data_IF_504839175004
#
_entry.id   IF_504839175004
#
_cell.length_a   1.000
_cell.length_b   1.000
_cell.length_c   1.000
_cell.angle_alpha   90.00
_cell.angle_beta   90.00
_cell.angle_gamma   90.00
#
_symmetry.space_group_name_H-M   'P 1'
#
loop_
_entity.id
_entity.type
_entity.pdbx_description
1 polymer ?
#
# COMPACT_ATOMS: atom_id res chain seq x y z
N UNK A 1 10.48 -5.29 -10.08
CA UNK A 1 11.16 -3.88 -9.96
C UNK A 1 10.13 -2.91 -10.11
N UNK A 2 10.37 -2.35 -8.92
CA UNK A 2 8.58 -1.41 -8.53
C UNK A 2 9.30 -0.71 -7.55
N UNK A 3 8.84 0.80 -8.36
CA UNK A 3 9.04 1.95 -7.63
C UNK A 3 10.39 2.42 -7.53
N UNK A 4 10.71 2.48 -8.98
CA UNK A 4 12.00 3.07 -10.26
C UNK A 4 11.16 4.64 -10.00
N UNK A 5 10.18 4.91 -10.14
CA UNK A 5 9.82 6.51 -10.54
C UNK A 5 9.27 7.19 -9.49
N UNK A 6 10.03 6.92 -7.92
CA UNK A 6 8.49 6.96 -6.95
C UNK A 6 8.41 8.22 -6.41
N UNK A 7 9.42 9.08 -7.01
CA UNK A 7 9.36 10.46 -6.82
C UNK A 7 9.04 11.41 -8.01
N UNK A 8 9.49 11.02 -9.29
CA UNK A 8 8.78 11.61 -10.35
C UNK A 8 7.95 11.04 -10.57
N UNK A 9 7.26 9.75 -10.25
CA UNK A 9 5.47 10.12 -10.46
C UNK A 9 4.36 10.68 -9.19
N UNK A 10 4.87 11.19 -8.52
CA UNK A 10 4.88 12.40 -7.32
C UNK A 10 4.45 13.46 -7.91
N UNK A 11 5.72 14.23 -8.75
CA UNK A 11 5.73 15.30 -9.35
C UNK A 11 4.87 15.12 -10.72
N UNK A 12 5.03 13.96 -11.35
CA UNK A 12 3.62 13.83 -12.43
C UNK A 12 1.94 14.24 -11.73
N UNK A 13 2.09 13.69 -11.05
CA UNK A 13 0.75 13.56 -10.02
C UNK A 13 0.26 15.17 -9.76
N UNK A 14 1.02 15.86 -9.01
CA UNK A 14 0.89 16.67 -9.03
C UNK A 14 0.78 18.21 -10.17
N UNK A 15 1.45 17.73 -11.12
CA UNK A 15 1.54 18.37 -12.18
C UNK A 15 -0.34 17.54 -12.96
N UNK A 16 -0.64 16.83 -12.97
CA UNK A 16 -2.33 16.44 -13.07
C UNK A 16 -3.30 17.31 -12.10
N UNK A 17 -2.73 17.39 -11.10
CA UNK A 17 -3.71 18.25 -10.26
C UNK A 17 -3.39 19.46 -10.17
N UNK A 18 -2.76 20.26 -10.83
CA UNK A 18 -2.29 21.48 -11.65
C UNK A 18 -3.22 21.44 -13.47
N UNK A 19 -3.60 20.17 -14.15
CA UNK A 19 -3.92 20.07 -14.94
C UNK A 19 -5.28 20.40 -14.82
N UNK A 20 -6.07 19.46 -14.13
CA UNK A 20 -7.22 19.43 -13.25
C UNK A 20 -7.95 20.79 -12.99
N UNK A 21 -7.42 21.28 -12.28
CA UNK A 21 -7.61 22.48 -11.74
C UNK A 21 -7.46 24.10 -12.38
N UNK A 22 -7.08 24.06 -13.45
CA UNK A 22 -6.74 24.75 -14.84
C UNK A 22 -7.83 24.32 -16.05
N UNK A 23 -8.47 23.24 -16.14
CA UNK A 23 -9.10 23.03 -16.78
C UNK A 23 -11.09 23.24 -16.03
N UNK A 24 -10.88 22.73 -14.79
CA UNK A 24 -12.29 23.02 -14.01
C UNK A 24 -11.56 23.29 -12.53
N UNK A 25 -11.40 24.79 -12.43
CA UNK A 25 -11.51 25.72 -11.16
C UNK A 25 -11.92 24.96 -10.13
N UNK A 26 -11.41 24.95 -8.78
CA UNK A 26 -11.77 23.93 -7.82
C UNK A 26 -12.30 22.77 -7.49
N UNK A 27 -11.95 21.98 -8.84
CA UNK A 27 -12.02 20.74 -9.15
C UNK A 27 -11.65 19.60 -8.02
N UNK A 28 -10.25 20.07 -7.92
CA UNK A 28 -9.76 19.21 -7.22
C UNK A 28 -10.08 18.98 -5.52
N UNK A 29 -10.97 19.33 -4.96
CA UNK A 29 -11.54 20.12 -3.74
C UNK A 29 -12.73 19.05 -3.54
N UNK A 30 -13.50 18.98 -5.05
CA UNK A 30 -14.47 18.37 -5.07
C UNK A 30 -14.73 16.95 -5.40
N UNK A 31 -13.43 16.86 -6.32
CA UNK A 31 -12.82 15.29 -6.33
C UNK A 31 -12.46 14.79 -5.04
N UNK A 32 -11.95 15.70 -4.38
CA UNK A 32 -11.58 14.65 -2.90
C UNK A 32 -12.59 14.41 -1.96
N UNK A 33 -13.64 15.17 -2.55
CA UNK A 33 -15.13 15.04 -1.29
C UNK A 33 -15.85 13.74 -2.19
N UNK A 34 -15.92 14.01 -2.98
CA UNK A 34 -17.37 12.47 -3.91
C UNK A 34 -16.57 12.89 -5.26
N UNK A 35 -15.99 12.15 -5.87
CA UNK A 35 -15.12 11.64 -6.80
C UNK A 35 -16.32 11.53 -7.83
N UNK A 36 -16.96 10.42 -8.21
CA UNK A 36 -17.72 10.05 -8.93
C UNK A 36 -18.84 10.64 -9.10
N UNK A 37 -19.57 11.66 -7.99
CA UNK A 37 -20.61 12.45 -8.37
C UNK A 37 -19.92 13.99 -8.86
N UNK A 38 -19.06 14.22 -8.80
CA UNK A 38 -17.87 15.31 -9.50
C UNK A 38 -17.66 15.15 -11.05
N UNK A 39 -17.05 13.78 -11.09
CA UNK A 39 -17.09 13.28 -12.47
C UNK A 39 -17.97 13.50 -13.59
N UNK A 40 -19.27 12.60 -12.73
CA UNK A 40 -20.59 12.77 -13.49
C UNK A 40 -21.32 14.29 -14.20
N UNK A 41 -20.27 15.36 -13.33
CA UNK A 41 -20.65 16.98 -14.36
C UNK A 41 -19.80 17.05 -15.26
N UNK A 42 -18.74 15.98 -15.45
CA UNK A 42 -17.88 16.67 -16.72
C UNK A 42 -18.57 16.10 -17.70
N UNK A 43 -18.52 16.56 -19.22
CA UNK A 43 -18.61 16.37 -20.07
C UNK A 43 -18.07 16.40 -21.17
N UNK A 44 -17.11 16.33 -21.28
CA UNK A 44 -15.69 15.77 -21.63
C UNK A 44 -15.21 14.40 -21.55
N UNK A 45 -15.69 13.42 -20.18
CA UNK A 45 -15.88 12.40 -20.38
C UNK A 45 -16.94 11.63 -19.33
N UNK A 46 -17.25 10.39 -19.86
CA UNK A 46 -18.28 9.69 -19.16
C UNK A 46 -17.87 8.78 -18.49
N UNK A 47 -18.09 8.60 -17.07
CA UNK A 47 -17.97 7.53 -16.48
C UNK A 47 -19.21 6.28 -16.63
N UNK A 48 -18.46 4.66 -16.40
CA UNK A 48 -19.65 3.74 -16.44
C UNK A 48 -19.45 2.88 -15.66
N UNK A 49 -20.13 2.66 -14.95
CA UNK A 49 -20.12 1.59 -13.80
C UNK A 49 -20.72 0.14 -14.24
N UNK A 50 -19.60 -0.68 -14.37
CA UNK A 50 -20.01 -2.44 -15.03
C UNK A 50 -19.97 -2.98 -13.92
N UNK A 51 -20.96 -4.20 -13.63
CA UNK A 51 -20.80 -4.92 -12.99
C UNK A 51 -19.86 -6.28 -13.11
N UNK A 52 -18.89 -6.72 -11.98
CA UNK A 52 -18.07 -7.57 -11.92
C UNK A 52 -18.11 -8.85 -12.77
N UNK A 53 -18.01 -9.21 -13.93
CA UNK A 53 -18.88 -10.14 -14.55
C UNK A 53 -18.75 -11.84 -13.99
N UNK A 54 -19.10 -12.28 -13.93
CA UNK A 54 -19.26 -13.97 -13.03
C UNK A 54 -18.83 -14.47 -14.12
N UNK A 55 -18.42 -14.64 -15.71
CA UNK A 55 -17.75 -15.40 -17.06
C UNK A 55 -16.79 -15.40 -16.72
N UNK A 56 -15.99 -16.42 -16.69
CA UNK A 56 -14.73 -16.20 -17.32
C UNK A 56 -13.70 -15.79 -18.40
N UNK A 57 -14.57 -14.79 -18.63
CA UNK A 57 -13.50 -14.25 -19.39
C UNK A 57 -12.78 -12.63 -18.62
N UNK A 58 -11.66 -13.15 -18.29
CA UNK A 58 -11.77 -12.03 -16.99
C UNK A 58 -11.26 -10.54 -17.85
N UNK A 59 -11.55 -9.89 -17.75
CA UNK A 59 -11.49 -8.20 -17.39
C UNK A 59 -11.23 -7.85 -16.10
N UNK A 60 -9.58 -8.61 -15.83
CA UNK A 60 -9.08 -8.14 -14.37
C UNK A 60 -8.96 -6.90 -14.05
N UNK A 61 -9.36 -5.95 -14.53
CA UNK A 61 -9.07 -4.33 -14.62
C UNK A 61 -10.21 -3.92 -13.67
N UNK A 62 -9.36 -3.41 -12.45
CA UNK A 62 -10.46 -2.78 -11.80
C UNK A 62 -10.96 -1.54 -11.83
N UNK A 63 -10.70 -0.92 -13.12
CA UNK A 63 -10.71 -0.11 -14.10
C UNK A 63 -10.62 0.01 -15.33
N UNK A 64 -10.81 1.14 -16.56
CA UNK A 64 -10.25 1.13 -17.84
C UNK A 64 -10.52 2.24 -18.29
N UNK A 65 -9.31 3.41 -18.99
CA UNK A 65 -10.01 4.25 -19.51
C UNK A 65 -9.71 3.65 -21.50
N UNK A 66 -10.92 4.36 -21.63
CA UNK A 66 -11.53 4.13 -23.00
C UNK A 66 -11.45 5.52 -23.96
N UNK A 67 -10.57 5.99 -24.81
CA UNK A 67 -10.37 7.38 -25.32
C UNK A 67 -11.57 7.99 -26.23
N UNK A 68 -12.08 6.88 -26.49
CA UNK A 68 -13.11 7.29 -27.88
C UNK A 68 -14.46 6.84 -27.70
N UNK A 69 -15.95 7.09 -27.53
CA UNK A 69 -15.42 8.43 -26.63
C UNK A 69 -14.83 8.52 -25.44
N UNK A 70 -14.23 9.30 -24.80
CA UNK A 70 -13.80 9.62 -23.73
C UNK A 70 -14.41 8.58 -22.10
N UNK A 71 -13.92 7.50 -21.77
CA UNK A 71 -15.14 7.00 -21.01
C UNK A 71 -14.30 6.05 -19.62
N UNK A 72 -14.31 6.60 -19.01
CA UNK A 72 -14.13 5.89 -17.66
C UNK A 72 -14.80 4.88 -16.77
N UNK A 73 -14.33 3.39 -17.52
CA UNK A 73 -14.68 2.08 -16.97
C UNK A 73 -14.64 1.81 -15.56
N UNK A 74 -15.19 2.29 -14.39
CA UNK A 74 -15.41 1.58 -13.20
C UNK A 74 -16.19 0.37 -12.85
N UNK A 75 -15.33 -0.49 -12.07
CA UNK A 75 -15.96 -1.57 -12.09
C UNK A 75 -16.44 -1.32 -10.95
N UNK A 76 -17.93 -2.26 -10.40
CA UNK A 76 -18.99 -1.99 -9.38
C UNK A 76 -18.36 -2.53 -8.18
N UNK A 77 -17.34 -2.51 -7.63
CA UNK A 77 -16.38 -2.69 -6.47
C UNK A 77 -17.23 -3.00 -5.33
N UNK A 78 -16.48 -3.24 -4.27
CA UNK A 78 -17.07 -3.52 -3.09
C UNK A 78 -16.94 -2.59 -2.17
N UNK A 79 -16.88 -1.39 -2.81
CA UNK A 79 -17.18 -0.35 -2.27
C UNK A 79 -16.79 1.00 -2.77
N UNK A 80 -18.19 2.28 -1.92
CA UNK A 80 -17.98 3.54 -3.07
C UNK A 80 -16.36 4.28 -2.97
N UNK A 81 -15.68 3.93 -1.71
CA UNK A 81 -14.33 5.01 -1.76
C UNK A 81 -12.94 3.79 -2.83
N UNK A 82 -13.46 2.96 -2.88
CA UNK A 82 -12.67 2.18 -4.02
C UNK A 82 -13.27 2.31 -5.82
N UNK A 83 -14.59 2.49 -6.24
CA UNK A 83 -14.65 3.27 -6.91
C UNK A 83 -14.29 4.46 -7.19
N UNK A 84 -14.12 5.50 -6.17
CA UNK A 84 -13.51 6.66 -6.28
C UNK A 84 -11.99 6.74 -6.54
N UNK A 85 -11.40 5.86 -6.04
CA UNK A 85 -9.86 5.62 -6.14
C UNK A 85 -9.31 5.71 -7.55
N UNK A 86 -10.64 4.16 -8.15
CA UNK A 86 -10.05 3.83 -9.88
C UNK A 86 -10.75 4.93 -10.58
N UNK A 87 -11.75 5.21 -10.19
CA UNK A 87 -12.43 6.60 -11.01
C UNK A 87 -10.94 7.62 -11.43
N UNK A 88 -10.36 8.33 -10.34
CA UNK A 88 -9.80 9.28 -10.27
C UNK A 88 -8.28 8.36 -10.95
N UNK A 89 -7.69 7.08 -10.68
CA UNK A 89 -6.67 7.09 -11.69
C UNK A 89 -7.56 6.45 -13.11
N UNK A 90 -8.33 6.45 -13.48
CA UNK A 90 -8.55 6.52 -14.91
C UNK A 90 -8.78 7.87 -15.29
N UNK A 91 -9.33 8.92 -14.38
CA UNK A 91 -9.05 10.06 -14.74
C UNK A 91 -7.50 10.47 -15.14
N UNK A 92 -6.13 10.42 -14.35
CA UNK A 92 -4.73 10.20 -14.54
C UNK A 92 -4.86 9.85 -16.13
N UNK A 93 -5.28 8.59 -16.41
CA UNK A 93 -5.25 8.06 -17.66
C UNK A 93 -5.41 9.78 -18.99
N UNK A 94 -6.70 9.43 -18.97
CA UNK A 94 -8.00 10.86 -19.37
C UNK A 94 -6.43 11.92 -19.65
N UNK A 95 -6.07 12.58 -18.86
CA UNK A 95 -5.22 13.75 -18.06
C UNK A 95 -3.54 13.73 -19.03
N UNK A 96 -3.00 12.67 -18.55
CA UNK A 96 -2.09 12.12 -19.39
C UNK A 96 -1.83 12.03 -21.07
N UNK A 97 -3.43 11.31 -21.40
CA UNK A 97 -3.44 11.08 -22.86
C UNK A 97 -4.22 12.60 -23.53
N UNK A 98 -4.44 13.51 -23.21
CA UNK A 98 -5.26 14.91 -23.59
C UNK A 98 -4.66 16.08 -23.33
N UNK A 99 -3.62 16.62 -22.05
CA UNK A 99 -2.29 17.23 -21.98
C UNK A 99 -1.01 16.92 -23.05
N UNK A 100 -0.91 17.78 -23.73
CA UNK A 100 0.28 16.86 -24.37
C UNK A 100 1.63 17.48 -23.75
N UNK A 101 1.78 17.96 -22.47
CA UNK A 101 2.75 17.95 -21.32
C UNK A 101 3.37 16.93 -20.46
N UNK A 102 2.03 16.64 -20.38
CA UNK A 102 2.31 15.63 -19.33
C UNK A 102 2.08 13.94 -20.29
N UNK A 103 1.65 14.16 -21.26
CA UNK A 103 1.76 12.82 -22.36
C UNK A 103 3.51 12.86 -22.39
N UNK A 104 3.89 14.20 -22.93
CA UNK A 104 5.15 14.02 -23.29
C UNK A 104 6.02 13.45 -22.68
N UNK A 105 5.94 13.57 -21.01
CA UNK A 105 6.42 13.30 -19.72
C UNK A 105 6.66 12.47 -19.85
N UNK A 106 5.80 11.26 -19.90
CA UNK A 106 5.46 9.74 -19.78
C UNK A 106 6.42 9.26 -20.68
N UNK A 107 6.29 9.64 -22.03
CA UNK A 107 6.92 9.07 -23.02
C UNK A 107 8.34 9.23 -22.72
N UNK A 108 9.19 10.16 -22.10
CA UNK A 108 10.69 10.62 -21.61
C UNK A 108 10.99 9.52 -20.66
N UNK A 109 9.91 8.30 -20.22
CA UNK A 109 10.89 7.33 -19.52
C UNK A 109 10.90 5.96 -19.72
N UNK A 110 12.06 5.66 -19.34
CA UNK A 110 12.87 3.77 -20.09
C UNK A 110 11.50 2.89 -19.88
N UNK A 111 10.51 2.98 -18.93
CA UNK A 111 8.97 2.25 -18.98
C UNK A 111 8.10 3.54 -18.65
N UNK A 112 7.48 3.82 -19.97
CA UNK A 112 6.36 4.55 -20.04
C UNK A 112 4.79 3.58 -19.16
N UNK A 113 4.67 2.72 -19.68
CA UNK A 113 3.43 2.42 -19.25
C UNK A 113 3.63 1.84 -17.53
N UNK A 114 4.51 1.15 -16.87
CA UNK A 114 4.79 1.35 -14.94
C UNK A 114 4.87 2.97 -14.80
N UNK A 115 5.52 3.84 -15.62
CA UNK A 115 5.48 5.17 -15.09
C UNK A 115 3.95 5.70 -14.96
N UNK A 116 3.44 5.53 -16.17
CA UNK A 116 2.28 5.96 -15.94
C UNK A 116 1.08 5.73 -15.34
N UNK A 117 1.13 4.03 -14.95
CA UNK A 117 0.49 3.93 -13.82
C UNK A 117 0.61 4.11 -12.33
N UNK A 118 2.15 4.27 -12.46
CA UNK A 118 2.49 4.31 -10.96
C UNK A 118 2.49 6.33 -10.59
N UNK A 119 2.33 7.30 -11.01
CA UNK A 119 1.51 7.96 -11.44
C UNK A 119 0.28 8.38 -11.57
N UNK A 120 -0.31 7.87 -12.13
CA UNK A 120 -2.19 7.57 -11.78
C UNK A 120 -2.90 7.22 -10.18
N UNK A 121 -1.62 6.51 -10.16
CA UNK A 121 -2.35 5.82 -8.86
C UNK A 121 -1.96 6.88 -7.51
N UNK A 122 -0.22 7.69 -8.02
CA UNK A 122 -0.01 8.68 -6.95
C UNK A 122 -0.97 10.15 -7.46
N UNK A 123 -1.55 10.61 -8.17
CA UNK A 123 -2.80 11.18 -8.75
C UNK A 123 -3.79 10.69 -7.85
N UNK A 124 -4.53 9.41 -7.96
CA UNK A 124 -5.79 9.47 -7.28
C UNK A 124 -5.50 9.44 -5.79
N UNK A 125 -4.21 9.02 -5.09
CA UNK A 125 -3.93 9.06 -3.53
C UNK A 125 -3.65 10.57 -3.26
N UNK A 126 -3.57 11.32 -4.04
CA UNK A 126 -3.18 12.64 -3.86
C UNK A 126 -4.09 13.69 -3.93
N UNK A 127 -4.98 13.42 -4.52
CA UNK A 127 -6.55 13.95 -4.50
C UNK A 127 -7.36 13.68 -3.48
N UNK A 128 -7.16 12.31 -2.78
CA UNK A 128 -7.63 11.92 -1.69
C UNK A 128 -7.52 12.06 -0.47
N UNK A 129 -6.11 12.16 -0.80
CA UNK A 129 -5.41 12.11 0.36
C UNK A 129 -4.08 13.17 0.65
N UNK A 130 -4.58 14.24 0.53
CA UNK A 130 -3.44 15.93 0.39
C UNK A 130 -2.68 16.15 0.89
N UNK A 131 -1.01 15.46 0.86
CA UNK A 131 0.31 15.18 1.62
C UNK A 131 0.74 16.86 2.35
N UNK A 132 0.56 17.99 1.14
CA UNK A 132 0.19 19.19 1.95
C UNK A 132 -0.81 19.77 3.05
N UNK A 133 -2.05 19.80 3.14
CA UNK A 133 -2.51 19.65 4.02
C UNK A 133 -2.45 18.63 5.30
N UNK A 134 -2.38 17.22 5.35
CA UNK A 134 -2.49 16.43 5.70
C UNK A 134 -0.76 16.01 6.93
N UNK A 135 0.14 17.08 6.39
CA UNK A 135 1.44 16.81 6.78
C UNK A 135 1.57 17.81 8.20
N UNK A 136 0.40 18.88 7.70
CA UNK A 136 0.75 19.83 8.78
C UNK A 136 -0.36 19.01 9.98
N UNK A 137 -1.09 18.20 10.21
CA UNK A 137 -1.96 17.64 10.99
C UNK A 137 -1.49 16.66 11.94
N UNK A 138 -0.15 15.97 11.88
CA UNK A 138 0.71 14.74 12.16
C UNK A 138 2.11 15.48 12.81
N UNK A 139 2.48 14.97 13.91
CA UNK A 139 3.52 15.81 14.50
C UNK A 139 4.55 15.17 13.84
N UNK A 140 6.01 15.98 14.35
CA UNK A 140 7.08 16.17 13.57
C UNK A 140 7.74 14.55 12.91
N UNK A 141 7.47 13.71 14.65
CA UNK A 141 7.83 12.51 14.43
C UNK A 141 7.51 11.68 13.64
N UNK A 142 6.35 11.39 12.85
CA UNK A 142 5.90 10.63 11.99
C UNK A 142 4.72 10.37 12.48
N UNK A 143 3.46 9.43 11.65
CA UNK A 143 2.17 9.41 12.22
C UNK A 143 1.99 8.29 13.69
N UNK A 144 1.03 8.67 14.11
CA UNK A 144 0.21 7.93 15.35
C UNK A 144 -0.51 6.88 14.70
N UNK A 145 -1.29 5.77 15.56
CA UNK A 145 -2.41 5.15 14.82
C UNK A 145 -3.68 6.37 14.88
N UNK A 146 -3.72 6.98 15.81
CA UNK A 146 -5.04 8.27 16.11
C UNK A 146 -5.27 9.16 14.87
N UNK A 147 -3.75 9.25 14.40
CA UNK A 147 -3.67 10.48 13.08
C UNK A 147 -4.46 9.07 11.70
N UNK A 148 -4.33 8.03 11.68
CA UNK A 148 -4.91 6.98 10.93
C UNK A 148 -6.07 7.26 11.06
N UNK A 149 -7.21 6.81 11.89
CA UNK A 149 -8.00 7.32 12.31
C UNK A 149 -8.77 8.69 12.21
N UNK A 150 -8.10 9.55 11.93
CA UNK A 150 -8.49 10.89 11.90
C UNK A 150 -8.88 10.95 10.60
N UNK A 151 -7.96 10.70 9.89
CA UNK A 151 -7.77 10.88 8.51
C UNK A 151 -8.61 10.05 8.03
N UNK A 152 -9.13 8.82 8.57
CA UNK A 152 -10.37 8.10 7.60
C UNK A 152 -12.09 9.05 7.74
N UNK A 153 -11.75 9.45 9.23
CA UNK A 153 -13.10 10.32 9.87
C UNK A 153 -12.78 11.51 9.06
N UNK A 154 -12.03 12.56 8.65
CA UNK A 154 -11.99 13.55 7.57
C UNK A 154 -11.82 13.63 6.45
N UNK A 155 -11.57 12.38 5.36
CA UNK A 155 -11.65 12.29 4.08
C UNK A 155 -12.14 10.94 4.24
N UNK A 156 -13.94 11.09 4.40
CA UNK A 156 -14.37 9.84 4.09
C UNK A 156 -14.65 9.05 2.87
N UNK A 157 -13.74 9.46 1.76
CA UNK A 157 -13.78 9.58 0.20
C UNK A 157 -12.23 8.48 0.27
N UNK A 158 -11.86 8.24 1.18
CA UNK A 158 -10.33 7.92 1.54
C UNK A 158 -10.44 6.53 1.92
N UNK A 159 -10.36 5.49 1.62
CA UNK A 159 -10.39 4.25 1.69
C UNK A 159 -9.37 4.05 3.63
N UNK A 160 -9.92 3.18 4.46
CA UNK A 160 -8.87 2.62 5.50
C UNK A 160 -7.51 2.25 4.87
N UNK A 161 -7.47 1.37 3.96
CA UNK A 161 -6.04 1.12 3.22
C UNK A 161 -4.91 2.05 2.58
N UNK A 162 -6.09 2.78 1.82
CA UNK A 162 -5.16 3.93 1.85
C UNK A 162 -4.86 5.13 2.57
N UNK A 163 -5.47 5.35 4.09
CA UNK A 163 -5.22 6.07 4.89
C UNK A 163 -3.81 5.09 5.85
N UNK A 164 -3.72 3.89 5.75
CA UNK A 164 -2.48 3.21 5.69
C UNK A 164 -1.20 2.98 5.03
N UNK A 165 -1.41 2.78 3.73
CA UNK A 165 -0.77 3.31 2.66
C UNK A 165 0.29 4.97 3.00
N UNK A 166 -0.86 6.03 3.00
CA UNK A 166 -0.32 7.51 3.43
C UNK A 166 0.48 7.55 4.78
N UNK A 167 0.17 7.09 5.91
CA UNK A 167 0.62 6.62 7.45
C UNK A 167 1.97 6.33 7.14
N UNK A 168 2.43 4.90 5.98
CA UNK A 168 3.22 4.05 6.45
C UNK A 168 3.99 4.94 5.72
N UNK A 169 4.13 5.71 4.08
CA UNK A 169 4.93 6.43 4.07
C UNK A 169 6.09 7.59 4.67
N UNK A 170 4.90 8.04 5.47
CA UNK A 170 5.58 9.44 6.42
C UNK A 170 5.77 8.57 7.68
N UNK A 171 6.08 7.65 8.11
CA UNK A 171 6.76 6.95 9.07
C UNK A 171 8.18 7.54 8.76
N UNK A 172 8.63 7.97 10.28
CA UNK A 172 10.26 8.28 10.05
C UNK A 172 11.37 7.56 10.92
N UNK A 173 10.61 5.89 10.51
CA UNK A 173 11.93 4.59 10.92
C UNK A 173 11.50 3.87 10.27
N UNK A 174 11.88 2.40 9.85
CA UNK A 174 11.33 1.64 10.15
C UNK A 174 10.33 0.68 10.45
N UNK A 175 9.05 0.41 9.48
CA UNK A 175 7.78 0.32 10.92
C UNK A 175 6.86 -0.49 9.58
N UNK A 176 5.72 -0.80 10.18
CA UNK A 176 4.21 -1.06 9.27
C UNK A 176 2.91 -0.37 9.66
N UNK A 177 2.18 -0.13 8.83
CA UNK A 177 1.02 0.22 9.18
C UNK A 177 0.23 -0.99 8.52
N UNK A 178 -0.87 -1.90 10.00
CA UNK A 178 -2.19 -2.90 9.49
C UNK A 178 -2.60 -2.52 10.11
N UNK A 179 -4.03 -2.77 9.28
CA UNK A 179 -5.39 -2.87 9.03
C UNK A 179 -5.78 -4.30 9.15
N UNK A 180 -6.59 -4.31 10.73
CA UNK A 180 -7.34 -5.67 11.28
C UNK A 180 -8.57 -5.91 11.02
N UNK A 181 -9.34 -6.51 11.23
CA UNK A 181 -10.59 -6.71 11.53
C UNK A 181 -10.70 -6.98 13.17
N UNK A 182 -11.71 -6.98 13.09
CA UNK A 182 -12.33 -7.09 15.06
C UNK A 182 -12.26 -8.36 15.65
N UNK A 183 -11.35 -9.78 15.15
CA UNK A 183 -10.73 -10.08 15.53
C UNK A 183 -9.22 -10.62 15.67
N UNK A 184 -8.89 -9.25 15.17
CA UNK A 184 -7.16 -9.40 14.90
C UNK A 184 -6.85 -10.04 13.70
N UNK A 185 -7.73 -10.18 12.70
CA UNK A 185 -7.04 -10.89 11.72
C UNK A 185 -6.71 -9.85 10.67
N UNK A 186 -5.83 -9.63 10.23
CA UNK A 186 -4.64 -8.64 9.16
C UNK A 186 -6.04 -8.78 7.39
N UNK A 187 -6.58 -7.62 7.76
CA UNK A 187 -6.99 -7.39 5.94
C UNK A 187 -5.95 -6.89 5.14
N UNK A 188 -5.11 -5.88 5.45
CA UNK A 188 -4.29 -5.27 4.56
C UNK A 188 -3.10 -5.04 5.54
N UNK A 189 -2.02 -4.50 4.94
CA UNK A 189 -0.47 -3.99 5.53
C UNK A 189 0.18 -3.20 4.34
N UNK A 190 1.13 -2.32 5.30
CA UNK A 190 1.76 -1.25 4.16
C UNK A 190 2.55 -0.82 5.18
N UNK A 191 3.85 -1.41 4.69
CA UNK A 191 5.37 -1.37 5.44
C UNK A 191 5.93 -0.75 4.74
N UNK A 192 6.76 0.01 5.34
CA UNK A 192 7.69 1.06 5.44
C UNK A 192 9.78 0.32 5.81
N UNK A 193 10.32 -0.35 4.99
CA UNK A 193 11.43 -0.84 5.34
C UNK A 193 11.38 -2.27 6.52
N UNK A 194 10.02 -2.69 6.51
CA UNK A 194 9.68 -3.76 7.41
C UNK A 194 8.76 -4.69 6.58
N UNK A 195 9.07 -6.02 7.34
CA UNK A 195 8.40 -7.09 6.71
C UNK A 195 6.76 -7.46 7.39
N UNK A 196 5.84 -7.33 6.58
CA UNK A 196 4.70 -6.82 6.99
C UNK A 196 3.86 -8.44 7.31
N UNK A 197 2.74 -8.71 8.25
CA UNK A 197 2.19 -9.82 8.36
C UNK A 197 1.46 -10.08 6.84
N UNK A 198 1.26 -11.77 6.83
CA UNK A 198 0.66 -11.86 5.56
C UNK A 198 -0.99 -11.26 5.72
N UNK A 199 -1.61 -11.11 4.84
CA UNK A 199 -3.13 -11.17 4.54
C UNK A 199 -3.66 -11.99 5.53
N UNK A 200 -5.18 -11.88 6.01
CA UNK A 200 -5.37 -12.89 6.88
C UNK A 200 -4.12 -14.32 7.48
N UNK A 201 -3.30 -13.77 8.35
CA UNK A 201 -2.88 -14.40 9.37
C UNK A 201 -3.50 -13.40 10.56
N UNK A 202 -3.40 -14.46 11.65
CA UNK A 202 -3.67 -14.31 12.98
C UNK A 202 -3.18 -13.54 13.56
N UNK A 203 -3.24 -11.91 14.22
CA UNK A 203 -2.67 -11.35 15.23
C UNK A 203 -3.14 -11.01 16.56
N UNK A 204 -4.40 -11.67 16.32
CA UNK A 204 -4.76 -11.60 18.31
C UNK A 204 -4.15 -12.47 19.50
N UNK A 205 -3.19 -13.02 19.61
CA UNK A 205 -2.13 -12.88 20.26
C UNK A 205 -1.25 -12.47 20.98
N UNK A 206 -0.41 -11.26 19.83
CA UNK A 206 0.47 -10.36 19.93
C UNK A 206 0.25 -9.42 21.48
N UNK A 207 1.12 -8.89 21.75
CA UNK A 207 1.21 -8.23 23.26
C UNK A 207 -0.36 -6.81 23.35
N UNK A 208 0.17 -6.35 21.74
CA UNK A 208 -0.47 -5.23 21.40
C UNK A 208 -1.84 -5.21 21.04
N UNK A 209 -2.04 -6.15 19.87
CA UNK A 209 -3.55 -6.75 19.54
C UNK A 209 -4.68 -7.36 20.51
N UNK A 210 -3.99 -8.16 21.25
CA UNK A 210 -4.56 -8.52 22.20
C UNK A 210 -5.23 -7.76 23.33
N UNK A 211 -4.57 -6.62 23.81
CA UNK A 211 -4.70 -5.67 24.70
C UNK A 211 -5.58 -4.50 23.92
N UNK A 212 -5.66 -4.38 22.79
CA UNK A 212 -6.58 -3.61 21.68
C UNK A 212 -7.47 -4.00 21.69
N UNK A 213 -7.93 -5.24 21.68
CA UNK A 213 -8.79 -6.04 21.65
C UNK A 213 -9.98 -6.03 22.69
N UNK A 214 -9.13 -6.05 24.07
CA UNK A 214 -9.44 -5.90 25.22
C UNK A 214 -9.92 -4.26 25.49
N UNK A 215 -9.85 -3.47 24.96
CA UNK A 215 -9.94 -2.37 25.02
C UNK A 215 -10.93 -1.16 23.50
N UNK A 216 -11.69 -1.58 23.57
CA UNK A 216 -12.83 -1.69 22.38
C UNK A 216 -12.88 -0.06 22.09
N UNK A 217 -12.85 0.65 22.87
CA UNK A 217 -12.61 2.13 22.80
C UNK A 217 -11.57 2.93 22.91
N UNK A 218 -10.62 2.53 23.18
CA UNK A 218 -9.15 3.61 23.03
C UNK A 218 -8.14 3.06 22.30
N UNK A 219 -8.46 1.69 22.02
CA UNK A 219 -7.32 0.55 21.52
C UNK A 219 -6.06 0.49 22.77
N UNK A 220 -4.53 0.70 21.88
CA UNK A 220 -3.72 0.01 22.98
C UNK A 220 -2.18 0.84 22.68
N UNK A 221 -1.79 0.81 23.48
CA UNK A 221 -0.17 1.11 23.20
C UNK A 221 0.61 0.28 23.91
N UNK A 222 1.86 -0.38 23.15
CA UNK A 222 2.99 -1.29 24.00
C UNK A 222 4.35 -0.47 22.99
N UNK A 223 5.04 -0.74 24.32
CA UNK A 223 6.38 -0.63 24.17
C UNK A 223 7.47 -1.93 23.78
N UNK A 224 6.63 -2.75 23.60
CA UNK A 224 6.95 -3.75 23.63
C UNK A 224 6.01 -5.15 23.38
N UNK A 225 6.11 -5.00 21.18
CA UNK A 225 5.56 -6.03 20.46
C UNK A 225 6.02 -6.84 19.72
N UNK A 226 5.59 -7.60 18.77
CA UNK A 226 6.01 -8.41 17.64
C UNK A 226 5.11 -8.50 16.49
N UNK A 227 5.46 -8.29 15.39
CA UNK A 227 4.50 -8.86 14.53
C UNK A 227 5.04 -10.94 14.42
N UNK A 228 3.66 -11.59 14.58
CA UNK A 228 3.61 -12.98 14.18
C UNK A 228 3.60 -13.38 12.62
N UNK A 229 4.59 -14.47 12.08
CA UNK A 229 4.25 -15.24 11.04
C UNK A 229 3.81 -16.11 10.89
N UNK A 230 3.25 -16.79 9.37
CA UNK A 230 2.54 -18.19 9.35
C UNK A 230 3.34 -19.04 9.51
N UNK A 231 4.71 -19.05 9.70
CA UNK A 231 5.79 -19.96 9.69
C UNK A 231 6.29 -20.69 11.04
N UNK A 232 5.48 -20.07 12.34
CA UNK A 232 5.63 -19.57 14.18
C UNK A 232 6.45 -18.74 14.40
N UNK A 233 7.32 -18.03 13.57
CA UNK A 233 8.09 -17.15 14.02
C UNK A 233 7.81 -15.85 14.16
N UNK A 234 8.46 -14.81 14.67
CA UNK A 234 8.28 -13.52 15.03
C UNK A 234 9.16 -12.19 14.67
N UNK A 235 8.80 -11.02 14.60
CA UNK A 235 9.42 -9.73 14.17
C UNK A 235 10.40 -10.04 15.59
N UNK A 236 11.64 -8.76 15.08
CA UNK A 236 12.12 -8.29 16.30
C UNK A 236 11.47 -7.72 17.23
N UNK A 237 11.37 -7.21 18.49
CA UNK A 237 10.44 -6.54 19.31
C UNK A 237 10.09 -4.66 18.40
N UNK A 238 9.48 -4.51 18.47
CA UNK A 238 8.83 -2.89 18.26
C UNK A 238 7.94 -2.48 18.93
N UNK A 239 7.84 -1.02 18.78
CA UNK A 239 7.01 -0.29 19.58
C UNK A 239 5.39 -0.48 18.54
N UNK A 240 4.37 -0.22 19.52
CA UNK A 240 3.18 -0.44 18.71
C UNK A 240 2.17 -0.01 19.35
N UNK A 241 1.28 1.00 18.38
CA UNK A 241 0.24 1.26 18.82
C UNK A 241 -1.35 1.43 18.02
N UNK A 242 -2.30 1.05 18.54
CA UNK A 242 -3.51 0.33 17.89
C UNK A 242 -4.48 1.10 17.81
N UNK A 243 -5.45 1.65 17.27
CA UNK A 243 -6.53 2.65 17.22
C UNK A 243 -7.91 1.71 16.18
N UNK A 244 -9.07 2.14 16.93
CA UNK A 244 -10.07 1.39 16.13
C UNK A 244 -10.55 2.33 15.06
N UNK A 245 -11.27 2.28 14.14
CA UNK A 245 -11.90 3.39 13.22
C UNK A 245 -13.46 3.17 13.66
N UNK A 246 -13.90 2.06 13.98
CA UNK A 246 -15.02 1.59 13.95
C UNK A 246 -15.23 -0.04 14.73
N UNK A 247 -16.32 -0.36 15.46
CA UNK A 247 -16.81 -1.66 15.53
C UNK A 247 -15.94 -2.99 14.80
N UNK A 248 -15.50 -2.70 13.53
CA UNK A 248 -15.15 -3.83 13.06
C UNK A 248 -13.86 -3.60 12.20
N UNK A 249 -13.13 -2.58 12.10
CA UNK A 249 -11.80 -2.44 12.01
C UNK A 249 -10.64 -1.64 12.76
N UNK A 250 -9.67 -2.26 13.22
CA UNK A 250 -8.15 -1.83 13.93
C UNK A 250 -7.47 -1.14 13.10
N UNK A 251 -6.56 -0.24 13.28
CA UNK A 251 -5.57 -0.20 12.77
C UNK A 251 -4.57 -0.38 14.30
N UNK A 252 -2.78 -0.91 13.37
CA UNK A 252 -1.98 -0.81 14.24
C UNK A 252 -0.35 -0.34 13.64
N UNK A 253 -0.83 0.52 14.02
CA UNK A 253 1.01 1.46 13.62
C UNK A 253 2.30 0.61 14.35
N UNK A 254 3.22 0.05 13.97
CA UNK A 254 4.16 -1.03 14.16
C UNK A 254 5.71 -0.30 13.96
N UNK A 255 6.35 0.60 14.62
CA UNK A 255 7.95 1.17 14.53
C UNK A 255 9.10 0.52 15.49
N UNK A 256 10.28 -0.14 14.59
CA UNK A 256 11.51 -0.59 14.83
C UNK A 256 12.37 0.91 15.32
N UNK A 257 12.39 1.91 15.45
CA UNK A 257 12.65 2.75 15.66
C UNK A 257 11.69 4.37 15.95
N UNK A 258 12.03 5.62 16.09
CA UNK A 258 11.46 6.77 15.95
C UNK A 258 9.84 6.40 16.04
N UNK A 259 9.52 5.49 17.17
CA UNK A 259 7.26 5.67 17.06
C UNK A 259 7.60 7.36 17.49
N UNK A 260 6.38 7.87 16.41
CA UNK A 260 6.05 8.94 16.40
C UNK A 260 5.04 9.40 17.88
N UNK A 261 4.76 8.38 18.45
CA UNK A 261 3.97 8.76 19.83
C UNK A 261 5.47 9.17 21.14
N UNK A 262 6.34 8.58 20.91
CA UNK A 262 7.72 8.66 21.92
C UNK A 262 8.56 10.00 21.97
N UNK A 263 9.14 10.46 23.43
CA UNK A 263 9.79 11.32 23.23
C UNK A 263 11.10 11.10 22.58
N UNK A 264 11.52 9.95 23.07
CA UNK A 264 12.68 8.70 22.59
C UNK A 264 11.87 7.68 22.73
N UNK A 265 12.66 7.51 21.29
CA UNK A 265 12.18 5.74 20.70
C UNK A 265 13.61 4.83 20.36
N UNK A 266 14.79 4.98 21.28
CA UNK A 266 15.71 4.01 20.76
C UNK A 266 15.87 3.02 19.77
N UNK A 267 16.00 2.61 18.55
CA UNK A 267 16.09 1.69 18.38
C UNK A 267 16.48 0.26 19.07
N UNK A 268 15.71 -0.80 18.87
CA UNK A 268 15.80 -2.04 20.23
C UNK A 268 16.98 -2.77 19.86
N UNK A 269 17.12 -3.47 21.17
CA UNK A 269 18.57 -4.31 21.12
C UNK A 269 18.36 -5.60 19.98
N UNK A 270 18.78 -5.79 19.06
CA UNK A 270 19.11 -6.56 17.95
C UNK A 270 18.48 -5.82 16.31
N UNK A 271 18.43 -4.70 16.68
CA UNK A 271 17.80 -3.74 15.28
C UNK A 271 19.39 -2.95 14.83
N UNK A 272 20.43 -3.38 15.82
CA UNK A 272 21.28 -3.04 15.42
C UNK A 272 22.67 -4.19 15.43
N UNK A 273 22.73 -4.45 14.66
CA UNK A 273 24.24 -5.58 14.73
C UNK A 273 23.93 -7.04 13.90
N UNK A 274 24.27 -7.74 13.18
CA UNK A 274 24.49 -9.05 13.00
C UNK A 274 25.26 -9.70 13.67
N UNK A 275 24.92 -10.82 14.48
CA UNK A 275 25.93 -11.18 15.07
C UNK A 275 24.85 -12.14 15.85
N UNK A 276 24.26 -13.47 15.30
CA UNK A 276 24.15 -14.73 16.38
C UNK A 276 23.86 -15.54 14.79
N UNK A 277 24.20 -16.55 14.97
CA UNK A 277 23.57 -17.65 14.20
C UNK A 277 22.34 -17.63 13.95
N UNK A 278 21.71 -16.80 13.19
CA UNK A 278 20.11 -17.47 12.52
C UNK A 278 19.74 -18.01 11.79
N UNK A 279 19.36 -18.93 11.87
CA UNK A 279 18.61 -20.04 11.44
C UNK A 279 17.95 -19.18 10.57
N UNK A 280 17.50 -18.99 9.05
CA UNK A 280 17.14 -18.28 8.30
C UNK A 280 16.24 -18.95 7.09
N UNK A 281 15.18 -18.78 6.83
CA UNK A 281 14.28 -19.30 5.78
C UNK A 281 14.52 -18.62 4.78
N UNK A 282 15.02 -19.44 3.97
CA UNK A 282 14.87 -19.02 2.15
C UNK A 282 13.73 -18.72 1.79
N UNK A 283 12.97 -17.03 1.44
CA UNK A 283 11.52 -16.78 1.07
C UNK A 283 11.28 -17.11 -0.15
N UNK A 284 12.39 -18.33 -1.17
CA UNK A 284 12.56 -18.18 -2.45
C UNK A 284 11.79 -19.60 -2.74
N UNK A 285 12.52 -20.42 -1.57
CA UNK A 285 12.56 -22.23 -1.69
C UNK A 285 12.21 -22.50 -0.71
N UNK A 286 11.40 -21.73 0.36
CA UNK A 286 11.05 -22.51 1.59
C UNK A 286 12.10 -23.08 2.85
N UNK A 287 13.47 -23.43 1.63
CA UNK A 287 14.59 -24.03 3.25
C UNK A 287 15.07 -22.90 4.11
N UNK A 288 15.02 -24.12 5.30
CA UNK A 288 15.68 -23.52 6.35
C UNK A 288 16.98 -23.39 6.55
N UNK A 289 17.70 -22.41 6.72
CA UNK A 289 19.42 -23.14 6.90
C UNK A 289 20.17 -21.80 7.65
N UNK A 290 21.22 -22.67 8.29
CA UNK A 290 22.21 -21.55 9.17
C UNK A 290 22.88 -20.67 8.41
N UNK A 291 22.82 -19.08 8.97
CA UNK A 291 23.46 -18.32 7.86
C UNK A 291 24.79 -18.55 8.21
N UNK A 292 25.48 -18.77 6.94
CA UNK A 292 27.28 -19.10 7.50
C UNK A 292 28.42 -17.90 5.99
N UNK A 293 27.19 -17.60 5.16
CA UNK A 293 27.59 -16.71 4.02
C UNK A 293 26.59 -15.60 3.60
N UNK A 294 27.09 -14.07 3.62
CA UNK A 294 26.14 -13.20 3.12
C UNK A 294 26.80 -12.48 1.74
N UNK A 295 25.47 -12.14 1.00
CA UNK A 295 25.91 -11.48 -0.87
C UNK A 295 26.96 -9.99 -0.36
N UNK A 296 27.89 -10.31 -1.20
CA UNK A 296 28.56 -9.06 -1.05
C UNK A 296 27.56 -8.03 -2.08
N UNK A 297 26.56 -8.24 -2.65
CA UNK A 297 25.82 -6.87 -3.16
C UNK A 297 24.79 -6.66 -2.10
N UNK A 298 24.10 -7.12 -1.80
CA UNK A 298 22.85 -6.86 -0.72
C UNK A 298 22.94 -7.30 0.56
N UNK A 299 24.64 -7.91 1.04
CA UNK A 299 24.94 -7.49 2.62
C UNK A 299 23.64 -8.96 3.09
N UNK A 300 22.67 -9.26 2.32
CA UNK A 300 21.51 -10.44 2.98
C UNK A 300 22.25 -12.12 2.61
N UNK A 301 22.14 -12.42 3.94
CA UNK A 301 22.08 -14.17 3.86
C UNK A 301 21.80 -14.88 2.51
N UNK A 302 22.84 -15.78 1.84
CA UNK A 302 23.01 -16.65 1.47
C UNK A 302 22.44 -18.11 1.74
N UNK A 303 21.02 -18.65 0.90
CA UNK A 303 20.57 -20.16 1.68
C UNK A 303 21.80 -21.15 0.81
N UNK A 304 21.27 -22.20 1.29
CA UNK A 304 22.26 -23.56 1.15
C UNK A 304 21.74 -23.63 -0.46
N UNK A 305 21.28 -23.20 -1.32
CA UNK A 305 20.72 -23.19 -3.00
C UNK A 305 21.02 -22.00 -3.00
N UNK A 306 21.97 -20.85 -2.47
CA UNK A 306 22.38 -19.60 -3.32
C UNK A 306 21.52 -18.62 -3.24
N UNK A 307 20.61 -18.82 -3.06
CA UNK A 307 19.38 -17.44 -2.88
C UNK A 307 20.03 -17.00 -1.86
N UNK A 308 19.97 -15.36 -2.25
CA UNK A 308 19.81 -14.19 -0.80
C UNK A 308 18.30 -12.92 -1.16
N UNK A 309 18.95 -11.97 -0.52
CA UNK A 309 17.66 -10.38 -0.98
C UNK A 309 17.93 -10.25 -2.33
N UNK A 310 19.06 -10.63 -2.78
CA UNK A 310 19.48 -9.92 -4.57
C UNK A 310 19.23 -11.14 -5.53
N UNK A 311 18.29 -12.49 -4.80
CA UNK A 311 17.85 -13.27 -5.36
C UNK A 311 15.76 -12.89 -5.82
N UNK A 312 15.73 -12.52 -4.60
CA UNK A 312 14.32 -11.87 -4.22
C UNK A 312 13.98 -10.57 -4.64
N UNK A 313 15.18 -9.94 -4.94
CA UNK A 313 15.45 -8.91 -5.51
C UNK A 313 15.52 -9.30 -7.78
N UNK A 314 16.12 -10.13 -7.93
CA UNK A 314 16.10 -11.03 -9.20
C UNK A 314 15.32 -12.15 -9.42
N UNK A 315 13.79 -11.12 -8.76
CA UNK A 315 12.60 -11.44 -9.39
C UNK A 315 12.30 -10.99 -10.64
N UNK A 316 12.74 -11.34 -11.76
CA UNK A 316 13.11 -11.23 -12.87
C UNK A 316 11.52 -12.08 -13.54
N UNK A 317 11.20 -12.77 -13.15
CA UNK A 317 9.86 -13.46 -13.37
C UNK A 317 8.62 -13.27 -12.32
N UNK A 318 8.94 -12.21 -11.48
CA UNK A 318 7.50 -12.37 -10.46
C UNK A 318 6.20 -12.41 -11.76
N UNK A 319 5.22 -12.90 -10.84
CA UNK A 319 3.67 -12.60 -11.97
C UNK A 319 3.48 -12.05 -11.03
N UNK A 320 2.40 -11.00 -11.51
CA UNK A 320 1.47 -10.26 -11.14
C UNK A 320 -0.07 -10.90 -11.64
N UNK A 321 -0.64 -10.98 -10.01
CA UNK A 321 -1.73 -11.75 -10.42
C UNK A 321 -2.89 -10.74 -10.37
N UNK A 322 -3.29 -10.78 -11.94
CA UNK A 322 -4.56 -10.03 -12.48
C UNK A 322 -5.92 -9.76 -11.42
N UNK A 323 -5.99 -10.39 -10.72
CA UNK A 323 -7.31 -10.46 -9.44
C UNK A 323 -6.78 -9.72 -8.67
N UNK A 324 -5.69 -9.82 -7.76
CA UNK A 324 -5.34 -9.15 -6.79
C UNK A 324 -4.19 -7.72 -6.79
N UNK A 325 -3.64 -7.76 -8.23
CA UNK A 325 -2.60 -6.90 -8.70
C UNK A 325 -1.29 -7.11 -7.71
N UNK A 326 -1.19 -8.09 -6.75
CA UNK A 326 0.38 -7.86 -6.10
C UNK A 326 1.14 -8.78 -6.58
N UNK A 327 2.04 -8.33 -7.27
CA UNK A 327 3.26 -8.70 -7.59
C UNK A 327 3.82 -9.79 -6.62
N UNK A 328 3.77 -11.05 -7.10
CA UNK A 328 4.02 -11.98 -6.50
C UNK A 328 4.97 -13.26 -6.70
N UNK A 329 5.78 -13.83 -6.66
CA UNK A 329 6.63 -14.52 -7.36
C UNK A 329 6.27 -16.10 -7.75
N UNK A 330 6.56 -16.37 -8.81
CA UNK A 330 5.53 -17.85 -9.51
C UNK A 330 5.39 -18.62 -8.97
N UNK A 331 6.20 -18.92 -7.88
CA UNK A 331 5.74 -20.16 -6.98
C UNK A 331 4.14 -19.59 -6.02
N UNK A 332 3.89 -18.40 -6.05
CA UNK A 332 2.41 -18.14 -5.57
C UNK A 332 1.45 -18.56 -6.71
N UNK A 333 2.01 -18.81 -8.10
CA UNK A 333 0.94 -19.39 -9.29
C UNK A 333 1.05 -20.64 -9.00
N UNK A 334 -0.03 -21.64 -9.25
CA UNK A 334 0.20 -23.37 -9.96
C UNK A 334 0.48 -23.39 -11.55
N UNK A 335 1.48 -24.02 -11.58
CA UNK A 335 2.07 -24.15 -13.39
C UNK A 335 1.17 -23.81 -13.85
N UNK A 336 1.13 -22.88 -14.85
CA UNK A 336 0.20 -22.65 -16.13
C UNK A 336 -1.26 -21.19 -15.10
N UNK A 337 -1.09 -21.13 -14.29
CA UNK A 337 -1.74 -20.59 -13.83
C UNK A 337 -1.25 -19.20 -13.60
N UNK A 338 -2.32 -17.79 -14.35
CA UNK A 338 -2.10 -16.75 -14.26
C UNK A 338 -2.75 -15.75 -13.04
N UNK A 339 -3.39 -16.57 -12.19
CA UNK A 339 -4.25 -16.11 -10.93
C UNK A 339 -3.24 -16.55 -9.85
N UNK A 340 -2.79 -15.95 -8.80
CA UNK A 340 -2.34 -16.22 -7.44
C UNK A 340 -3.15 -17.14 -6.44
N UNK A 341 -2.25 -18.00 -5.88
CA UNK A 341 -2.70 -18.95 -5.31
C UNK A 341 -3.82 -18.54 -4.06
N UNK A 342 -3.33 -16.64 -3.90
CA UNK A 342 -4.68 -16.59 -2.62
C UNK A 342 -5.54 -16.06 -3.51
N UNK A 343 -5.76 -15.92 -4.76
CA UNK A 343 -6.94 -15.20 -5.59
C UNK A 343 -7.62 -16.53 -6.58
N UNK A 344 -7.17 -18.15 -6.54
CA UNK A 344 -7.76 -19.19 -6.71
C UNK A 344 -8.63 -19.39 -5.81
#
# INVERSE_FOLDING_TARGET
MRGMYTTEAQAQAKQMEAVAERIRPGTVARLRTDPLGELELWHDVTVIEIDESSDGSGCSVAGSYQPNPATLVVTNSLSYARRGFTALHELGHHLQQTDIALGNTVFGYSNPDLFEEEACDAFAAGVLLPDDELRTRIGPRGPTAQDVVDLYSLHSSASREACCVWAARHLQGAGVVVLLDSVGVVRFAAPKSFIPPAKNSDQSHTPLIEAALRNLRAGATRDETHVSYRNGGRSDTVYGQARWFDANYLVAVLASDKAGWKPLALPRPDTGGAGGARSWTCETCDDSFTVADHCSRCAEPRCTQGHCGCHVARAKKDKTCPKCFLTLHPSRFDPGSELCRDCV
#
